data_IF_020936683548
#
_entry.id   IF_020936683548
#
_cell.length_a   1.000
_cell.length_b   1.000
_cell.length_c   1.000
_cell.angle_alpha   90.00
_cell.angle_beta   90.00
_cell.angle_gamma   90.00
#
_symmetry.space_group_name_H-M   'P 1'
#
loop_
_entity.id
_entity.type
_entity.pdbx_description
1 polymer ?
#
# COMPACT_ATOMS: atom_id res chain seq x y z
N UNK A 1 30.38 11.88 6.99
CA UNK A 1 31.23 12.30 5.82
C UNK A 1 30.47 13.41 4.93
N UNK A 2 31.24 14.05 4.19
CA UNK A 2 30.87 14.54 3.44
C UNK A 2 31.06 14.74 1.94
N UNK A 3 30.31 14.27 1.13
CA UNK A 3 31.20 14.90 -0.27
C UNK A 3 31.64 13.62 -0.73
N UNK A 4 30.97 12.17 -0.66
CA UNK A 4 31.59 10.93 -0.72
C UNK A 4 30.67 10.45 -2.22
N UNK A 5 31.53 9.82 -3.40
CA UNK A 5 30.95 8.93 -4.33
C UNK A 5 31.42 7.50 -4.73
N UNK A 6 30.46 6.92 -4.80
CA UNK A 6 30.71 5.52 -4.84
C UNK A 6 30.07 4.98 -6.58
N UNK A 7 30.91 4.72 -7.47
CA UNK A 7 30.03 4.47 -8.75
C UNK A 7 31.52 3.02 -9.67
N UNK A 8 30.34 2.61 -10.41
CA UNK A 8 30.97 1.59 -11.56
C UNK A 8 31.30 0.36 -10.33
N UNK A 9 30.66 -0.62 -9.37
CA UNK A 9 31.51 -1.31 -8.97
C UNK A 9 30.66 -2.63 -8.79
N UNK A 10 30.99 -3.87 -8.68
CA UNK A 10 30.12 -4.71 -8.50
C UNK A 10 31.10 -5.60 -7.09
N UNK A 11 29.95 -5.99 -5.75
CA UNK A 11 29.97 -6.36 -4.81
C UNK A 11 29.00 -7.77 -4.53
N UNK A 12 29.89 -8.26 -3.73
CA UNK A 12 29.27 -9.38 -3.43
C UNK A 12 29.78 -11.02 -3.69
N UNK A 13 29.74 -12.16 -3.10
CA UNK A 13 28.73 -12.09 -2.04
C UNK A 13 29.77 -11.30 -0.92
N UNK A 14 29.20 -10.97 0.09
CA UNK A 14 29.75 -10.23 1.09
C UNK A 14 29.73 -11.49 2.89
N UNK A 15 29.62 -11.30 4.07
CA UNK A 15 29.50 -11.66 5.35
C UNK A 15 27.98 -10.59 5.43
N UNK A 16 27.78 -9.84 5.38
CA UNK A 16 26.23 -8.73 5.73
C UNK A 16 26.32 -8.12 4.84
N UNK A 17 26.34 -6.79 4.91
CA UNK A 17 25.45 -5.23 3.75
C UNK A 17 27.25 -5.40 3.42
N UNK A 18 26.63 -4.94 1.72
CA UNK A 18 27.67 -4.76 0.53
C UNK A 18 28.76 -3.48 0.67
N UNK A 19 27.54 -2.16 1.33
CA UNK A 19 27.92 -0.97 1.30
C UNK A 19 27.36 -0.28 2.32
N UNK A 20 27.72 0.20 3.34
CA UNK A 20 27.33 0.53 4.33
C UNK A 20 27.79 2.48 4.99
N UNK A 21 26.80 3.27 5.01
CA UNK A 21 27.19 4.65 5.11
C UNK A 21 26.00 4.71 6.43
N UNK A 22 27.45 5.25 7.61
CA UNK A 22 27.32 5.94 8.65
C UNK A 22 27.32 7.35 8.60
N UNK A 23 26.47 8.45 9.27
CA UNK A 23 26.65 10.15 9.18
C UNK A 23 26.99 10.63 8.05
N UNK A 24 26.79 10.39 6.94
CA UNK A 24 26.58 10.51 5.37
C UNK A 24 26.15 11.68 5.02
N UNK A 25 26.81 12.86 4.67
CA UNK A 25 25.59 13.92 3.92
C UNK A 25 26.67 14.05 2.76
N UNK A 26 26.19 14.76 1.34
CA UNK A 26 26.19 15.38 0.31
C UNK A 26 26.52 14.07 -0.32
N UNK A 27 26.38 12.87 -0.95
CA UNK A 27 26.51 11.57 -1.27
C UNK A 27 26.21 11.07 -2.39
N UNK A 28 27.00 10.23 -3.35
CA UNK A 28 26.16 9.53 -4.76
C UNK A 28 26.61 8.41 -4.73
N UNK A 29 25.63 7.48 -4.76
CA UNK A 29 25.86 5.57 -4.54
C UNK A 29 25.63 5.07 -6.27
N UNK A 30 25.97 5.34 -6.97
CA UNK A 30 25.45 4.90 -8.50
C UNK A 30 26.33 3.69 -9.50
N UNK A 31 25.21 2.85 -10.18
CA UNK A 31 25.85 1.76 -11.30
C UNK A 31 26.76 0.99 -10.56
N UNK A 32 26.02 0.48 -9.30
CA UNK A 32 26.40 -1.08 -8.20
C UNK A 32 25.54 -2.24 -9.09
N UNK A 33 26.58 -3.34 -9.14
CA UNK A 33 26.02 -4.52 -9.33
C UNK A 33 26.06 -5.24 -8.24
N UNK A 34 25.24 -5.72 -7.19
CA UNK A 34 24.92 -7.05 -6.45
C UNK A 34 25.24 -8.50 -7.13
N UNK A 35 26.65 -8.83 -5.76
CA UNK A 35 26.30 -10.73 -6.29
C UNK A 35 26.03 -11.10 -4.75
N UNK A 36 25.53 -11.23 -3.48
CA UNK A 36 25.13 -11.30 -2.75
C UNK A 36 23.93 -12.74 -3.13
N UNK A 37 24.75 -14.03 -2.01
CA UNK A 37 24.14 -15.75 -2.36
C UNK A 37 23.32 -15.88 -1.65
N UNK A 38 22.78 -15.24 -0.24
CA UNK A 38 22.34 -16.09 0.78
C UNK A 38 22.87 -16.71 1.80
N UNK A 39 23.97 -16.81 1.85
CA UNK A 39 24.63 -17.63 2.39
C UNK A 39 24.92 -16.82 3.91
N UNK A 40 25.02 -15.82 4.07
CA UNK A 40 24.39 -15.30 5.66
C UNK A 40 23.39 -14.53 5.62
N UNK A 41 23.24 -13.83 6.87
CA UNK A 41 22.10 -12.99 6.73
C UNK A 41 22.31 -11.97 6.47
N UNK A 42 21.35 -10.16 6.79
CA UNK A 42 21.61 -9.30 6.71
C UNK A 42 22.66 -8.97 4.91
N UNK A 43 22.53 -9.67 3.98
CA UNK A 43 23.13 -9.62 2.93
C UNK A 43 22.44 -8.36 2.42
N UNK A 44 22.63 -7.04 3.02
CA UNK A 44 21.85 -6.25 2.02
C UNK A 44 22.91 -5.76 1.12
N UNK A 45 22.26 -4.82 0.00
CA UNK A 45 23.17 -3.98 -1.07
C UNK A 45 23.40 -2.30 0.02
N UNK A 46 23.00 -1.54 -0.42
CA UNK A 46 23.05 -0.54 0.52
C UNK A 46 22.18 -0.40 1.91
N UNK A 47 23.55 -0.36 2.74
CA UNK A 47 22.26 0.24 4.07
C UNK A 47 23.30 1.73 4.63
N UNK A 48 22.12 2.64 4.58
CA UNK A 48 22.44 3.23 5.53
C UNK A 48 22.01 3.98 6.56
N UNK A 49 22.76 4.12 7.59
CA UNK A 49 22.37 4.62 9.18
C UNK A 49 22.38 5.73 9.62
N UNK A 50 21.72 6.74 10.80
CA UNK A 50 21.90 7.47 10.92
C UNK A 50 21.99 8.87 10.42
N UNK A 51 22.49 9.27 11.00
CA UNK A 51 22.24 10.52 10.15
C UNK A 51 22.96 11.50 9.14
N UNK A 52 21.92 10.98 8.14
CA UNK A 52 22.91 10.97 6.14
C UNK A 52 21.42 11.99 5.48
N UNK A 53 22.00 12.90 4.60
CA UNK A 53 21.01 14.22 4.01
C UNK A 53 21.88 14.16 2.85
N UNK A 54 20.99 14.70 1.83
CA UNK A 54 21.06 15.11 0.62
C UNK A 54 22.30 13.73 -0.28
N UNK A 55 22.17 12.81 -0.17
CA UNK A 55 22.22 11.60 -0.85
C UNK A 55 21.24 11.46 -2.26
N UNK A 56 22.14 10.60 -3.54
CA UNK A 56 21.35 9.80 -4.89
C UNK A 56 22.44 8.51 -4.54
N UNK A 57 20.94 7.69 -4.79
CA UNK A 57 21.34 6.15 -5.39
C UNK A 57 20.45 5.88 -6.19
N UNK A 58 21.37 5.76 -7.64
CA UNK A 58 20.90 5.17 -8.71
C UNK A 58 21.05 4.21 -9.71
N UNK A 59 20.62 3.44 -10.42
CA UNK A 59 21.21 2.78 -11.39
C UNK A 59 22.03 1.31 -10.34
N UNK A 60 21.26 0.24 -9.86
CA UNK A 60 21.52 -0.38 -8.84
C UNK A 60 20.67 -1.50 -9.39
N UNK A 61 21.34 -2.37 -9.42
CA UNK A 61 20.93 -3.84 -10.26
C UNK A 61 21.48 -4.78 -9.45
N UNK A 62 21.01 -6.08 -9.70
CA UNK A 62 21.31 -7.54 -9.51
C UNK A 62 20.64 -8.72 -8.08
N UNK A 63 21.39 -8.74 -7.36
CA UNK A 63 21.21 -9.77 -6.23
C UNK A 63 21.54 -9.28 -4.71
N UNK A 64 19.92 -9.58 -4.10
CA UNK A 64 20.53 -9.19 -2.48
C UNK A 64 19.75 -10.45 -1.67
N UNK A 65 20.26 -10.56 -0.75
CA UNK A 65 19.58 -11.55 0.24
C UNK A 65 18.61 -10.82 1.03
N UNK A 66 19.27 -9.48 1.26
CA UNK A 66 18.34 -8.89 2.50
C UNK A 66 17.69 -7.67 1.47
N UNK A 67 17.78 -6.55 2.03
CA UNK A 67 17.27 -4.88 1.71
C UNK A 67 18.35 -5.08 0.26
N UNK A 68 17.42 -4.35 -0.54
CA UNK A 68 18.47 -3.83 -1.75
C UNK A 68 19.23 -2.21 -1.29
N UNK A 69 18.46 -1.89 -0.73
CA UNK A 69 18.37 -0.25 -0.11
C UNK A 69 17.77 -0.41 0.97
N UNK A 70 18.42 -0.09 2.70
CA UNK A 70 17.69 0.31 3.99
C UNK A 70 18.32 1.13 3.60
N UNK A 71 16.97 2.20 4.60
CA UNK A 71 18.02 3.75 5.17
C UNK A 71 17.41 3.61 6.62
N UNK A 72 17.87 3.52 7.28
CA UNK A 72 17.43 3.31 8.95
C UNK A 72 18.12 4.32 9.98
N UNK A 73 16.74 5.11 10.14
CA UNK A 73 16.87 6.27 11.01
C UNK A 73 16.48 6.11 12.39
N UNK A 74 17.10 5.32 13.01
CA UNK A 74 16.88 4.92 14.72
C UNK A 74 18.16 3.91 14.91
N UNK A 75 18.02 3.98 16.18
CA UNK A 75 19.06 3.49 17.37
C UNK A 75 19.02 1.72 17.20
N UNK A 76 19.02 1.03 16.30
CA UNK A 76 19.13 -0.04 16.22
C UNK A 76 20.29 -0.60 16.69
N UNK A 77 20.06 -2.22 17.25
CA UNK A 77 21.37 -3.31 17.60
C UNK A 77 21.45 -3.65 16.58
N UNK A 78 22.06 -3.52 15.57
CA UNK A 78 22.36 -4.06 14.16
C UNK A 78 23.55 -3.97 14.17
N UNK A 79 24.43 -3.82 15.30
CA UNK A 79 25.67 -3.94 15.48
C UNK A 79 26.47 -2.08 15.45
N UNK A 80 25.55 -1.44 14.73
CA UNK A 80 26.04 0.21 14.25
C UNK A 80 25.17 0.72 15.34
N UNK A 81 24.55 0.61 16.13
CA UNK A 81 24.30 1.33 17.38
C UNK A 81 25.39 2.45 18.10
N UNK A 82 26.67 1.40 18.23
CA UNK A 82 27.33 2.21 19.16
C UNK A 82 28.12 3.53 18.71
N UNK A 83 28.15 3.32 16.69
CA UNK A 83 28.81 4.48 16.09
C UNK A 83 27.50 5.49 15.72
N UNK A 84 26.35 4.91 15.55
CA UNK A 84 25.53 6.58 15.29
C UNK A 84 24.87 6.64 16.37
N UNK A 85 24.26 5.33 17.46
CA UNK A 85 22.57 6.28 18.25
C UNK A 85 21.79 6.63 17.44
N UNK A 86 21.33 6.47 16.51
CA UNK A 86 20.28 6.61 15.16
C UNK A 86 20.63 8.20 14.33
N UNK A 87 19.70 9.12 14.55
CA UNK A 87 20.30 9.95 13.64
C UNK A 87 19.36 10.34 12.61
N UNK A 88 18.17 11.64 11.88
CA UNK A 88 17.55 11.75 10.97
C UNK A 88 18.04 10.72 9.51
N UNK A 89 17.32 10.87 9.14
CA UNK A 89 17.44 10.94 6.98
C UNK A 89 16.88 11.64 5.81
N UNK A 90 17.17 12.55 6.13
CA UNK A 90 16.60 13.12 4.60
C UNK A 90 16.97 13.76 3.27
N UNK A 91 16.62 13.87 2.66
CA UNK A 91 16.83 14.65 1.15
C UNK A 91 17.58 13.47 0.66
N UNK A 92 16.80 12.14 0.39
CA UNK A 92 17.81 10.98 -0.01
C UNK A 92 16.61 10.60 -1.51
N UNK A 93 17.22 11.03 -2.86
CA UNK A 93 16.94 10.00 -3.83
C UNK A 93 16.72 8.92 -4.09
N UNK A 94 16.16 7.75 -4.84
CA UNK A 94 16.22 6.34 -5.28
C UNK A 94 15.76 6.03 -6.37
N UNK A 95 16.54 5.78 -7.06
CA UNK A 95 16.40 5.24 -9.02
C UNK A 95 16.47 4.73 -9.47
N UNK A 96 15.87 4.03 -10.42
CA UNK A 96 16.32 2.82 -11.26
C UNK A 96 16.97 1.70 -10.77
N UNK A 97 16.23 0.95 -9.80
CA UNK A 97 16.68 -0.14 -8.96
C UNK A 97 16.04 -1.66 -9.99
N UNK A 98 16.57 -2.39 -10.06
CA UNK A 98 16.35 -3.68 -10.51
C UNK A 98 16.94 -4.99 -9.26
N UNK A 99 16.81 -5.18 -8.94
CA UNK A 99 16.69 -5.95 -7.80
C UNK A 99 15.85 -7.44 -7.97
N UNK A 100 16.80 -8.92 -7.61
CA UNK A 100 16.22 -9.74 -6.83
C UNK A 100 16.55 -10.21 -5.51
N UNK A 101 15.62 -10.00 -5.02
CA UNK A 101 15.67 -10.55 -3.48
C UNK A 101 15.58 -11.89 -3.33
N UNK A 102 17.01 -12.41 -2.95
CA UNK A 102 16.51 -14.36 -2.78
C UNK A 102 16.17 -14.65 -1.10
N UNK A 103 16.00 -13.26 -0.54
CA UNK A 103 15.44 -13.55 1.33
C UNK A 103 14.32 -13.07 1.33
N UNK A 104 13.79 -12.88 2.38
CA UNK A 104 12.31 -12.37 2.92
C UNK A 104 12.24 -10.42 3.03
N UNK A 105 12.87 -10.11 2.23
CA UNK A 105 12.90 -8.60 2.74
C UNK A 105 12.53 -8.09 1.92
N UNK A 106 12.75 -6.71 1.85
CA UNK A 106 12.42 -5.75 1.18
C UNK A 106 12.98 -4.99 -0.29
N UNK A 107 12.67 -4.71 -1.21
CA UNK A 107 14.16 -4.18 -2.04
C UNK A 107 14.18 -2.37 -1.83
N UNK A 108 13.27 -1.43 -1.63
CA UNK A 108 13.38 -0.58 -0.39
C UNK A 108 13.13 -0.33 0.85
N UNK A 109 13.94 -0.22 1.87
CA UNK A 109 13.41 -0.57 3.57
C UNK A 109 13.59 0.81 3.48
N UNK A 110 12.15 1.71 4.21
CA UNK A 110 12.43 2.96 5.07
C UNK A 110 12.00 2.34 6.58
N UNK A 111 13.15 2.65 8.01
CA UNK A 111 13.01 2.54 9.02
C UNK A 111 13.07 3.65 9.75
N UNK A 112 11.77 4.16 10.45
CA UNK A 112 12.24 5.57 11.17
C UNK A 112 11.61 5.27 12.77
N UNK A 113 12.63 5.63 13.67
CA UNK A 113 12.11 5.04 15.20
C UNK A 113 12.21 6.36 15.59
N UNK A 114 11.49 6.72 16.94
CA UNK A 114 11.23 7.90 17.43
C UNK A 114 12.56 8.77 18.19
N UNK A 115 11.75 9.80 17.89
CA UNK A 115 13.18 10.77 18.26
C UNK A 115 14.05 11.18 16.95
N UNK A 116 13.83 10.70 15.56
CA UNK A 116 14.66 11.00 14.34
C UNK A 116 13.62 11.25 13.43
N UNK A 117 14.08 11.88 12.50
CA UNK A 117 13.33 12.60 11.29
C UNK A 117 14.23 11.42 10.18
N UNK A 118 12.82 11.38 9.77
CA UNK A 118 12.95 10.39 7.93
C UNK A 118 12.12 11.19 7.32
N UNK A 119 12.45 12.20 6.10
CA UNK A 119 11.69 13.12 5.13
C UNK A 119 12.63 13.63 3.84
N UNK A 120 11.67 13.55 2.91
CA UNK A 120 12.22 14.31 1.45
C UNK A 120 12.94 12.76 1.12
N UNK A 121 12.27 11.74 1.47
CA UNK A 121 12.81 9.95 0.22
C UNK A 121 12.11 10.11 -0.93
N UNK A 122 12.79 10.48 -1.94
CA UNK A 122 11.83 10.22 -3.54
C UNK A 122 12.48 8.88 -4.01
N UNK A 123 11.77 8.15 -4.55
CA UNK A 123 11.77 6.65 -4.90
C UNK A 123 11.45 6.37 -6.11
N UNK A 124 11.63 6.50 -7.63
CA UNK A 124 11.41 6.30 -8.37
C UNK A 124 11.83 5.12 -9.78
N UNK A 125 11.37 4.49 -10.34
CA UNK A 125 11.50 3.30 -11.08
C UNK A 125 12.09 2.20 -10.84
N UNK A 126 11.60 2.06 -9.64
CA UNK A 126 11.91 0.51 -9.23
C UNK A 126 11.15 -0.43 -9.71
N UNK A 127 12.02 -1.97 -10.53
CA UNK A 127 11.69 -2.59 -11.32
C UNK A 127 12.43 -3.83 -10.73
N UNK A 128 11.31 -4.52 -9.48
CA UNK A 128 12.00 -5.71 -8.66
C UNK A 128 11.20 -6.55 -8.05
N UNK A 129 11.83 -8.12 -8.07
CA UNK A 129 11.60 -9.03 -7.45
C UNK A 129 11.98 -9.23 -6.14
N UNK A 130 11.00 -8.83 -4.90
CA UNK A 130 11.62 -9.02 -3.89
C UNK A 130 11.09 -10.79 -3.39
N UNK A 131 11.75 -11.03 -2.38
CA UNK A 131 12.31 -12.56 -2.03
C UNK A 131 11.02 -12.57 -1.46
N UNK A 132 10.63 -13.99 -0.97
CA UNK A 132 8.88 -14.30 -0.63
C UNK A 132 8.93 -13.57 0.90
N UNK A 133 7.68 -13.13 1.11
CA UNK A 133 7.08 -12.54 2.01
C UNK A 133 8.06 -11.20 2.16
N UNK A 134 8.66 -10.45 1.21
CA UNK A 134 9.07 -9.14 1.15
C UNK A 134 8.07 -8.35 0.47
N UNK A 135 8.34 -7.08 -0.04
CA UNK A 135 8.01 -5.64 -0.75
C UNK A 135 8.79 -4.97 -1.52
N UNK A 136 8.39 -4.47 -2.50
CA UNK A 136 9.21 -3.39 -3.34
C UNK A 136 9.66 -2.68 -2.31
N UNK A 137 8.48 -1.72 -2.10
CA UNK A 137 8.68 -0.74 -0.90
C UNK A 137 8.17 -1.21 0.40
N UNK A 138 9.40 -0.81 1.71
CA UNK A 138 8.69 -1.21 2.55
C UNK A 138 8.48 -0.20 3.82
N UNK A 139 8.08 0.41 4.40
CA UNK A 139 7.85 1.25 5.21
C UNK A 139 7.67 0.48 6.48
N UNK A 140 9.05 0.13 6.85
CA UNK A 140 8.77 -1.05 8.21
C UNK A 140 9.11 -0.33 9.68
N UNK A 141 8.19 -1.47 10.33
CA UNK A 141 8.30 -1.39 11.87
C UNK A 141 8.38 -2.52 12.11
N UNK A 142 7.54 -2.36 13.15
CA UNK A 142 7.06 -4.03 13.84
C UNK A 142 8.44 -3.76 15.38
N UNK A 143 8.69 -4.74 16.10
CA UNK A 143 9.28 -5.14 17.31
C UNK A 143 11.01 -4.74 17.31
N UNK A 144 11.41 -4.74 15.98
CA UNK A 144 12.63 -4.67 15.66
C UNK A 144 12.86 -3.28 15.68
N UNK A 145 11.93 -2.08 15.03
CA UNK A 145 12.16 -0.41 14.83
C UNK A 145 11.43 0.01 15.97
N UNK A 146 10.71 -0.88 16.72
CA UNK A 146 10.55 0.23 18.37
C UNK A 146 11.79 0.90 18.86
N UNK A 147 11.82 1.92 19.38
CA UNK A 147 12.99 2.32 18.92
C UNK A 147 13.61 1.92 20.94
N UNK A 148 14.54 2.23 21.72
CA UNK A 148 14.86 1.87 22.64
C UNK A 148 14.15 1.66 24.06
N UNK A 149 12.69 2.05 23.77
CA UNK A 149 11.98 2.07 24.72
C UNK A 149 10.18 1.61 24.12
N UNK A 150 10.45 0.66 23.11
CA UNK A 150 8.92 0.23 22.66
C UNK A 150 8.40 1.15 21.51
N UNK A 151 8.86 2.37 21.22
CA UNK A 151 8.13 3.93 20.86
C UNK A 151 8.18 4.11 19.39
N UNK A 152 7.15 4.00 19.12
CA UNK A 152 6.89 4.02 17.02
C UNK A 152 7.04 5.63 17.17
N UNK A 153 7.81 5.62 16.12
CA UNK A 153 7.94 7.07 15.11
C UNK A 153 6.36 8.15 15.31
N UNK A 154 6.04 9.28 15.70
CA UNK A 154 5.37 10.09 15.48
C UNK A 154 4.95 10.42 13.61
N UNK A 155 4.00 11.03 13.24
CA UNK A 155 3.80 11.31 11.82
C UNK A 155 4.33 12.32 11.90
N UNK A 156 4.56 13.61 12.07
CA UNK A 156 5.31 14.10 11.93
C UNK A 156 6.80 13.98 11.52
N UNK A 157 7.37 12.98 12.38
CA UNK A 157 8.81 12.56 12.00
C UNK A 157 8.94 12.03 11.21
N UNK A 158 8.12 10.90 10.72
CA UNK A 158 8.58 9.93 9.39
C UNK A 158 7.32 10.21 8.78
N UNK A 159 7.90 11.28 7.30
CA UNK A 159 7.10 11.79 6.60
C UNK A 159 7.05 12.53 4.74
N UNK A 160 6.94 12.79 4.29
CA UNK A 160 7.11 13.61 2.93
C UNK A 160 7.92 12.26 2.23
N UNK A 161 7.40 11.19 2.11
CA UNK A 161 7.84 9.90 1.07
C UNK A 161 7.14 9.80 -0.13
N UNK A 162 8.07 9.77 -1.03
CA UNK A 162 7.05 9.76 -2.50
C UNK A 162 7.67 8.68 -3.02
N UNK A 163 7.18 8.00 -3.75
CA UNK A 163 7.62 6.51 -4.79
C UNK A 163 6.43 6.90 -6.17
N UNK A 164 7.23 6.78 -6.77
CA UNK A 164 6.68 6.49 -8.59
C UNK A 164 7.32 5.51 -9.56
N UNK A 165 6.65 4.70 -10.38
CA UNK A 165 7.00 3.68 -11.09
C UNK A 165 7.45 2.65 -10.27
N UNK A 166 6.89 2.28 -9.66
CA UNK A 166 7.02 0.93 -8.94
C UNK A 166 6.27 -0.27 -9.47
N UNK A 167 7.54 -1.10 -10.03
CA UNK A 167 6.95 -2.59 -10.44
C UNK A 167 6.93 -3.78 -9.66
N UNK A 168 6.28 -4.13 -9.77
CA UNK A 168 6.87 -6.26 -9.24
C UNK A 168 7.14 -6.93 -9.82
N UNK A 169 7.81 -6.96 -10.49
CA UNK A 169 8.73 -8.28 -11.24
C UNK A 169 8.09 -9.68 -10.86
N UNK A 170 7.40 -10.26 -11.80
CA UNK A 170 6.96 -12.12 -11.45
C UNK A 170 7.79 -12.67 -10.53
N UNK A 171 6.91 -12.72 -9.56
CA UNK A 171 7.51 -13.64 -8.23
C UNK A 171 6.44 -14.62 -7.19
N UNK A 172 7.06 -14.67 -6.01
CA UNK A 172 7.02 -15.73 -4.92
C UNK A 172 6.04 -13.86 -4.18
N UNK A 173 4.80 -14.41 -3.64
CA UNK A 173 3.94 -13.48 -2.46
C UNK A 173 4.42 -12.60 -2.01
N UNK A 174 4.27 -11.46 -2.59
CA UNK A 174 5.00 -10.46 -2.17
C UNK A 174 3.77 -9.18 -2.26
N UNK A 175 4.00 -8.42 -1.41
CA UNK A 175 3.15 -6.94 -1.33
C UNK A 175 4.04 -6.08 -2.67
N UNK A 176 3.54 -5.08 -3.16
CA UNK A 176 4.15 -3.91 -3.84
C UNK A 176 4.26 -3.20 -2.14
N UNK A 177 3.78 -2.37 -1.82
CA UNK A 177 3.86 -1.82 -1.13
C UNK A 177 3.61 -2.10 0.23
N UNK A 178 4.07 -2.01 1.08
CA UNK A 178 4.16 -2.41 3.14
C UNK A 178 4.46 -1.33 3.94
N UNK A 179 3.52 -0.70 4.08
CA UNK A 179 3.21 0.10 5.44
C UNK A 179 2.95 -0.63 6.95
N UNK A 180 4.31 -0.79 7.38
CA UNK A 180 4.27 -1.45 8.91
C UNK A 180 5.11 -0.51 10.10
N UNK A 181 4.98 0.66 9.73
CA UNK A 181 4.94 2.02 10.54
C UNK A 181 4.10 2.90 10.60
N UNK A 182 4.20 4.17 11.90
CA UNK A 182 3.64 5.34 12.19
C UNK A 182 4.46 5.98 10.40
N UNK A 183 3.04 7.11 9.64
CA UNK A 183 3.90 7.76 8.27
C UNK A 183 2.76 9.21 8.31
N UNK A 184 3.80 10.25 8.38
CA UNK A 184 2.33 11.32 7.83
C UNK A 184 2.16 11.09 6.92
N UNK A 185 2.80 11.82 5.68
CA UNK A 185 2.48 11.84 4.10
C UNK A 185 3.34 10.85 3.61
N UNK A 186 2.31 9.74 2.94
CA UNK A 186 2.91 8.60 1.88
C UNK A 186 2.23 8.88 0.38
N UNK A 187 2.90 9.36 -0.98
CA UNK A 187 2.10 9.51 -1.52
C UNK A 187 3.27 8.48 -2.83
N UNK A 188 1.83 7.87 -3.29
CA UNK A 188 2.17 7.03 -4.32
C UNK A 188 1.72 6.94 -5.81
N UNK A 189 2.63 6.65 -6.88
CA UNK A 189 2.19 7.32 -8.29
C UNK A 189 2.96 6.12 -9.06
N UNK A 190 1.91 5.89 -10.69
CA UNK A 190 2.11 4.80 -11.47
C UNK A 190 2.64 3.52 -11.11
N UNK A 191 1.84 3.02 -9.92
CA UNK A 191 2.23 1.46 -9.44
C UNK A 191 1.92 0.30 -10.46
N UNK A 192 2.59 -0.54 -10.79
CA UNK A 192 2.18 -1.84 -11.68
C UNK A 192 2.39 -3.23 -10.67
N UNK A 193 1.49 -3.86 -10.39
CA UNK A 193 1.43 -5.11 -9.73
C UNK A 193 1.20 -6.18 -11.01
N UNK A 194 1.63 -6.86 -11.10
CA UNK A 194 1.30 -8.50 -11.95
C UNK A 194 1.79 -9.51 -10.49
N UNK A 195 0.47 -10.69 -10.55
CA UNK A 195 1.10 -11.74 -9.82
C UNK A 195 0.09 -12.30 -8.69
N UNK A 196 0.57 -13.84 -8.11
CA UNK A 196 -0.47 -13.82 -7.19
C UNK A 196 -0.39 -13.66 -6.21
N UNK A 197 -1.94 -13.69 -5.41
CA UNK A 197 -2.00 -13.75 -3.82
C UNK A 197 -1.51 -12.23 -3.00
N UNK A 198 -1.35 -11.40 -3.19
CA UNK A 198 -1.06 -10.08 -2.07
C UNK A 198 -1.57 -8.92 -2.72
N UNK A 199 -1.00 -7.94 -1.60
CA UNK A 199 -1.86 -6.70 -2.06
C UNK A 199 -0.31 -5.73 -2.78
N UNK A 200 -1.54 -4.90 -3.59
CA UNK A 200 -0.65 -3.67 -4.05
C UNK A 200 0.06 -2.70 -2.94
N UNK A 201 -1.25 -2.66 -1.98
CA UNK A 201 -0.90 -1.99 -0.61
C UNK A 201 -1.18 -2.26 0.76
N UNK A 202 -0.54 -2.66 1.31
CA UNK A 202 -0.99 -3.31 2.60
C UNK A 202 -0.30 -2.51 4.20
N UNK A 203 -1.37 -1.91 4.73
CA UNK A 203 -0.96 -1.11 6.27
C UNK A 203 -1.28 -2.46 6.99
N UNK A 204 -0.38 -2.56 8.25
CA UNK A 204 -0.85 -3.47 9.51
C UNK A 204 -1.50 -3.10 10.59
N UNK A 205 -2.29 -4.07 11.06
CA UNK A 205 -2.20 -3.06 12.44
C UNK A 205 -1.22 -2.43 13.30
N UNK A 206 -1.53 -1.22 14.15
CA UNK A 206 -0.78 -0.79 14.72
C UNK A 206 -0.69 0.27 14.29
N UNK A 207 -0.61 0.81 13.46
CA UNK A 207 0.42 1.77 12.79
C UNK A 207 -0.73 2.89 11.70
N UNK A 208 -0.21 4.31 12.20
CA UNK A 208 -1.06 5.52 12.02
C UNK A 208 -0.69 5.75 10.66
N UNK A 209 -1.53 6.48 9.16
CA UNK A 209 -0.87 7.01 8.31
C UNK A 209 -1.87 8.36 8.23
N UNK A 210 -1.53 9.26 8.25
CA UNK A 210 -2.06 10.77 7.98
C UNK A 210 -2.26 11.52 6.51
N UNK A 211 -1.33 10.35 5.79
CA UNK A 211 -2.45 10.78 4.37
C UNK A 211 -2.12 9.54 3.72
N UNK A 212 -2.06 8.78 3.00
CA UNK A 212 -2.39 8.18 1.78
C UNK A 212 -2.76 8.58 0.70
N UNK A 213 -1.80 8.63 -0.66
CA UNK A 213 -2.17 8.85 -2.00
C UNK A 213 -1.72 8.12 -2.74
N UNK A 214 -2.79 7.84 -3.49
CA UNK A 214 -2.27 7.10 -4.73
C UNK A 214 -2.68 7.23 -6.04
N UNK A 215 -2.22 7.48 -6.93
CA UNK A 215 -2.16 7.94 -7.97
C UNK A 215 -1.92 6.99 -8.91
N UNK A 216 -2.78 6.65 -9.59
CA UNK A 216 -2.67 5.93 -11.16
C UNK A 216 -1.68 4.62 -10.75
N UNK A 217 -2.76 3.37 -10.42
CA UNK A 217 -2.13 2.22 -10.51
C UNK A 217 -2.93 0.73 -11.33
N UNK A 218 -2.15 -0.26 -11.05
CA UNK A 218 -2.62 -1.09 -12.22
C UNK A 218 -2.10 -2.25 -11.43
N UNK A 219 -3.03 -2.69 -10.82
CA UNK A 219 -3.28 -4.40 -9.96
C UNK A 219 -3.94 -5.82 -11.16
N UNK A 220 -3.24 -7.08 -11.52
CA UNK A 220 -3.62 -7.76 -12.23
C UNK A 220 -3.45 -9.28 -11.16
N UNK A 221 -4.33 -9.68 -10.85
CA UNK A 221 -3.86 -10.96 -10.08
C UNK A 221 -4.62 -12.39 -10.67
N UNK A 222 -3.79 -13.28 -11.40
CA UNK A 222 -4.41 -14.16 -12.11
C UNK A 222 -4.93 -15.31 -11.42
N UNK A 223 -4.41 -15.67 -10.32
CA UNK A 223 -5.25 -16.78 -9.51
C UNK A 223 -6.53 -16.13 -8.88
N UNK A 224 -7.08 -15.16 -8.73
CA UNK A 224 -7.72 -14.88 -8.09
C UNK A 224 -7.71 -13.85 -6.63
N UNK A 225 -6.62 -14.16 -6.17
CA UNK A 225 -6.26 -14.31 -4.78
C UNK A 225 -5.29 -12.45 -4.28
N UNK A 226 -6.24 -12.18 -3.16
CA UNK A 226 -4.93 -10.77 -3.24
C UNK A 226 -6.33 -9.47 -3.23
N UNK A 227 -5.93 -8.19 -2.83
CA UNK A 227 -6.51 -7.08 -2.86
C UNK A 227 -5.47 -6.15 -3.53
N UNK A 228 -6.60 -4.69 -3.98
CA UNK A 228 -5.57 -3.38 -4.27
C UNK A 228 -5.09 -2.83 -2.82
N UNK A 229 -5.93 -3.20 -2.19
CA UNK A 229 -5.47 -2.62 -0.61
C UNK A 229 -5.99 -3.03 0.66
N UNK A 230 -5.28 -3.07 1.40
CA UNK A 230 -5.99 -4.41 2.71
C UNK A 230 -5.25 -2.89 3.88
N UNK A 231 -6.12 -2.30 4.40
CA UNK A 231 -5.67 -1.18 5.24
C UNK A 231 -6.30 -1.33 6.65
N UNK A 232 -5.08 -2.51 7.75
CA UNK A 232 -5.71 -2.60 8.60
C UNK A 232 -5.89 -1.58 9.94
N UNK A 233 -5.43 -0.45 9.38
CA UNK A 233 -5.73 0.57 10.45
C UNK A 233 -6.34 2.14 10.31
N UNK A 234 -6.01 2.97 11.44
CA UNK A 234 -6.42 4.35 10.79
C UNK A 234 -4.97 5.27 9.36
N UNK A 235 -6.06 5.21 8.69
CA UNK A 235 -5.76 6.54 7.11
C UNK A 235 -6.61 7.65 7.88
N UNK A 236 -5.89 8.83 8.17
CA UNK A 236 -6.62 10.13 7.82
C UNK A 236 -7.29 11.15 6.87
N UNK A 237 -6.41 10.65 5.82
CA UNK A 237 -7.13 11.16 4.88
C UNK A 237 -6.33 10.25 3.63
N UNK A 238 -7.40 9.61 2.45
CA UNK A 238 -7.07 8.98 1.87
C UNK A 238 -7.32 9.28 0.33
N UNK A 239 -6.67 9.52 -0.48
CA UNK A 239 -6.86 9.97 -1.63
C UNK A 239 -6.39 8.85 -2.65
N UNK A 240 -7.21 8.37 -3.58
CA UNK A 240 -6.97 7.56 -4.35
C UNK A 240 -8.00 8.02 -6.01
N UNK A 241 -6.82 7.80 -6.95
CA UNK A 241 -7.06 8.30 -8.35
C UNK A 241 -6.82 7.42 -9.76
N UNK A 242 -7.24 7.30 -10.57
CA UNK A 242 -6.48 6.22 -11.93
C UNK A 242 -6.73 5.26 -11.30
N UNK A 243 -7.10 4.14 -10.85
CA UNK A 243 -6.75 2.90 -10.54
C UNK A 243 -7.36 2.00 -11.54
N UNK A 244 -6.63 1.04 -11.67
CA UNK A 244 -7.62 -0.22 -12.70
C UNK A 244 -7.18 -1.24 -11.95
N UNK A 245 -7.93 -2.18 -11.87
CA UNK A 245 -8.10 -3.53 -11.00
C UNK A 245 -8.79 -4.77 -12.32
N UNK A 246 -7.76 -5.76 -12.47
CA UNK A 246 -8.34 -6.72 -13.41
C UNK A 246 -8.10 -8.10 -12.40
N UNK A 247 -8.64 -9.01 -12.16
CA UNK A 247 -8.43 -10.34 -11.44
C UNK A 247 -9.63 -11.60 -12.52
N UNK A 248 -8.67 -12.72 -12.28
CA UNK A 248 -9.37 -13.72 -12.95
C UNK A 248 -9.62 -14.59 -12.13
N UNK A 249 -10.30 -15.36 -11.99
CA UNK A 249 -10.93 -16.93 -11.14
C UNK A 249 -11.28 -16.27 -9.34
N UNK A 250 -11.43 -14.84 -9.22
CA UNK A 250 -11.73 -14.47 -7.95
C UNK A 250 -12.90 -14.32 -7.98
N UNK A 251 -13.33 -14.41 -6.47
CA UNK A 251 -15.32 -14.67 -5.98
C UNK A 251 -15.55 -13.60 -5.62
N UNK A 252 -15.00 -12.54 -5.07
CA UNK A 252 -15.05 -11.79 -3.92
C UNK A 252 -14.30 -10.22 -3.91
N UNK A 253 -13.01 -9.79 -3.92
CA UNK A 253 -12.46 -8.81 -3.39
C UNK A 253 -11.56 -8.25 -4.65
N UNK A 254 -11.94 -7.19 -4.81
CA UNK A 254 -11.31 -6.30 -5.93
C UNK A 254 -10.24 -5.53 -5.61
N UNK A 255 -10.92 -3.93 -4.59
CA UNK A 255 -10.17 -3.03 -4.61
C UNK A 255 -9.86 -2.65 -2.82
N UNK A 256 -10.81 -3.61 -1.72
CA UNK A 256 -10.41 -3.24 -0.23
C UNK A 256 -10.61 -4.15 0.31
N UNK A 257 -9.88 -4.68 1.15
CA UNK A 257 -10.19 -5.80 2.07
C UNK A 257 -10.01 -5.13 3.40
N UNK A 258 -11.28 -5.30 4.00
CA UNK A 258 -11.64 -4.71 5.79
C UNK A 258 -11.76 -5.77 6.61
N UNK A 259 -10.64 -6.60 6.43
CA UNK A 259 -10.40 -7.26 7.93
C UNK A 259 -10.07 -6.52 9.42
N UNK A 260 -9.74 -5.57 9.11
CA UNK A 260 -9.03 -4.65 10.10
C UNK A 260 -10.17 -3.55 10.96
N UNK A 261 -9.81 -2.81 11.84
CA UNK A 261 -10.95 -1.69 12.00
C UNK A 261 -10.33 -0.43 11.73
N UNK A 262 -9.74 -0.32 10.50
CA UNK A 262 -9.61 0.81 9.72
C UNK A 262 -10.20 1.47 9.66
N UNK A 263 -9.98 3.13 10.13
CA UNK A 263 -10.75 4.03 10.44
C UNK A 263 -10.16 5.00 9.05
N UNK A 264 -11.18 5.67 7.97
CA UNK A 264 -10.99 6.25 7.17
C UNK A 264 -11.33 7.42 7.50
N UNK A 265 -11.05 8.79 8.17
CA UNK A 265 -11.61 9.89 8.43
C UNK A 265 -11.90 10.54 7.25
N UNK A 266 -11.20 10.83 6.21
CA UNK A 266 -11.24 11.75 4.85
C UNK A 266 -10.96 11.01 3.71
N UNK A 267 -11.90 9.93 2.70
CA UNK A 267 -11.61 9.50 1.71
C UNK A 267 -12.53 10.36 0.47
N UNK A 268 -11.66 10.65 -0.61
CA UNK A 268 -11.63 11.01 -2.07
C UNK A 268 -11.03 9.30 -2.40
N UNK A 269 -12.44 8.56 -3.44
CA UNK A 269 -11.89 7.79 -4.54
C UNK A 269 -12.44 8.16 -5.76
N UNK A 270 -11.64 8.50 -6.94
CA UNK A 270 -12.01 8.75 -8.23
C UNK A 270 -11.65 7.87 -9.33
N UNK A 271 -11.93 7.84 -10.36
CA UNK A 271 -11.60 6.92 -11.44
C UNK A 271 -10.86 5.78 -11.73
N UNK A 272 -12.03 4.89 -10.93
CA UNK A 272 -11.25 3.60 -10.84
C UNK A 272 -12.03 2.80 -12.19
N UNK A 273 -11.56 1.80 -12.75
CA UNK A 273 -11.78 0.80 -13.59
C UNK A 273 -11.57 -0.58 -13.02
N UNK A 274 -12.31 -1.60 -12.92
CA UNK A 274 -12.54 -2.72 -12.20
C UNK A 274 -12.85 -4.03 -12.93
N UNK A 275 -11.81 -4.91 -13.48
CA UNK A 275 -12.49 -6.25 -14.37
C UNK A 275 -12.53 -7.41 -13.79
N UNK A 276 -13.09 -8.12 -13.27
CA UNK A 276 -13.34 -9.62 -12.97
C UNK A 276 -14.14 -10.40 -13.53
N UNK A 277 -13.37 -11.25 -14.36
CA UNK A 277 -13.74 -12.39 -15.13
C UNK A 277 -13.52 -12.15 -16.36
N UNK A 278 -13.15 -10.91 -17.16
CA UNK A 278 -13.66 -10.23 -18.20
C UNK A 278 -15.04 -9.71 -18.34
N UNK A 279 -15.40 -9.02 -17.07
CA UNK A 279 -16.57 -7.88 -16.70
C UNK A 279 -15.98 -7.10 -15.99
N UNK A 280 -16.36 -5.79 -17.03
CA UNK A 280 -15.86 -4.66 -16.30
C UNK A 280 -17.27 -4.17 -15.52
N UNK A 281 -16.53 -3.62 -14.45
CA UNK A 281 -17.43 -3.08 -13.48
C UNK A 281 -17.00 -1.63 -13.55
N UNK A 282 -17.84 -0.51 -14.22
CA UNK A 282 -17.06 1.07 -13.80
C UNK A 282 -17.87 1.33 -12.69
N UNK A 283 -17.19 2.23 -11.97
CA UNK A 283 -17.93 2.77 -10.59
C UNK A 283 -17.75 4.80 -11.19
N UNK A 284 -19.12 4.73 -11.25
CA UNK A 284 -19.43 6.18 -11.80
C UNK A 284 -19.18 7.10 -11.13
N UNK A 285 -18.21 8.21 -11.53
CA UNK A 285 -17.69 9.41 -10.70
C UNK A 285 -17.59 9.36 -9.12
N UNK A 286 -16.84 10.48 -8.80
CA UNK A 286 -16.12 10.75 -7.53
C UNK A 286 -16.83 10.11 -6.80
N UNK A 287 -16.44 9.30 -5.56
CA UNK A 287 -17.20 8.54 -4.46
C UNK A 287 -16.70 9.30 -3.14
N UNK A 288 -16.83 10.62 -2.68
CA UNK A 288 -16.40 10.63 -0.96
C UNK A 288 -17.35 9.53 -0.34
N UNK A 289 -16.21 8.49 0.06
CA UNK A 289 -16.67 7.71 0.87
C UNK A 289 -16.42 7.87 2.45
N UNK A 290 -17.26 8.79 3.17
CA UNK A 290 -16.80 8.74 4.45
C UNK A 290 -16.72 7.42 5.24
N UNK A 291 -16.08 6.64 5.36
CA UNK A 291 -16.56 5.47 6.06
C UNK A 291 -15.94 5.46 8.11
N UNK A 292 -16.72 6.51 8.55
CA UNK A 292 -16.98 6.67 9.63
C UNK A 292 -17.64 5.97 10.13
N UNK A 293 -17.09 5.38 11.67
CA UNK A 293 -18.24 4.06 12.11
C UNK A 293 -18.36 2.95 12.10
N UNK A 294 -17.97 2.22 11.49
CA UNK A 294 -18.25 0.57 11.34
C UNK A 294 -17.65 -0.15 12.50
N UNK A 295 -17.99 -0.71 13.56
CA UNK A 295 -17.66 -0.97 15.05
C UNK A 295 -18.50 -2.60 14.45
N UNK A 296 -17.56 -3.29 13.97
CA UNK A 296 -18.24 -4.46 13.10
C UNK A 296 -17.36 -5.09 12.64
N UNK A 297 -17.00 -6.28 11.90
CA UNK A 297 -16.80 -7.29 11.13
C UNK A 297 -16.72 -6.65 9.68
N UNK A 298 -16.72 -6.10 9.00
CA UNK A 298 -16.75 -5.49 7.65
C UNK A 298 -16.16 -7.14 6.78
N UNK A 299 -16.62 -7.48 6.95
CA UNK A 299 -16.84 -8.54 5.62
C UNK A 299 -17.98 -7.79 4.64
N UNK A 300 -17.93 -6.36 4.10
CA UNK A 300 -18.09 -5.73 2.61
C UNK A 300 -17.25 -5.84 2.00
N UNK A 301 -17.70 -6.99 1.34
CA UNK A 301 -17.27 -6.45 -0.44
C UNK A 301 -17.62 -5.01 -0.74
N UNK A 302 -16.65 -4.43 -1.13
CA UNK A 302 -16.77 -3.85 -2.45
C UNK A 302 -17.15 -3.86 -3.67
N UNK A 303 -18.28 -4.99 -3.77
CA UNK A 303 -18.79 -5.23 -4.91
C UNK A 303 -20.10 -4.62 -4.66
N UNK A 304 -19.82 -3.01 -5.53
CA UNK A 304 -21.32 -2.82 -6.09
C UNK A 304 -21.85 -3.54 -6.77
N UNK A 305 -22.33 -4.59 -6.06
CA UNK A 305 -23.84 -5.16 -6.67
C UNK A 305 -24.96 -4.14 -6.31
N UNK A 306 -26.01 -3.91 -6.99
CA UNK A 306 -27.20 -3.38 -6.51
C UNK A 306 -28.17 -3.56 -5.27
N UNK A 307 -28.44 -2.32 -4.99
CA UNK A 307 -28.74 -2.26 -3.30
C UNK A 307 -29.46 -2.68 -2.00
N UNK A 308 -28.76 -3.06 -1.41
CA UNK A 308 -29.22 -3.27 0.13
C UNK A 308 -28.14 -3.02 1.00
N UNK A 309 -27.78 -1.90 1.27
CA UNK A 309 -26.63 -1.48 2.74
C UNK A 309 -25.94 -0.61 2.70
N UNK A 310 -25.75 0.49 1.76
CA UNK A 310 -25.11 1.54 1.87
C UNK A 310 -26.35 2.46 2.62
N UNK A 311 -25.72 3.38 3.62
CA UNK A 311 -26.43 4.24 4.13
C UNK A 311 -25.35 5.55 3.90
N UNK A 312 -25.75 5.95 2.58
CA UNK A 312 -24.89 7.57 2.37
C UNK A 312 -25.45 8.59 3.18
N UNK A 313 -24.94 9.07 3.86
CA UNK A 313 -25.25 10.46 4.29
C UNK A 313 -25.21 11.60 3.61
N UNK A 314 -26.64 11.87 3.17
CA UNK A 314 -27.03 12.69 2.30
C UNK A 314 -27.83 12.40 1.64
N UNK A 315 -29.21 12.37 1.25
CA UNK A 315 -30.09 11.51 0.84
C UNK A 315 -29.84 11.82 -0.96
N UNK A 316 -29.32 10.99 -1.68
CA UNK A 316 -29.67 10.76 -3.19
C UNK A 316 -30.79 11.24 -3.76
N UNK A 317 -31.59 11.92 -4.29
CA UNK A 317 -32.78 12.11 -4.68
C UNK A 317 -32.83 10.51 -5.14
N UNK A 318 -34.78 10.15 -4.95
CA UNK A 318 -34.98 8.50 -5.60
C UNK A 318 -34.80 9.05 -6.82
N UNK A 319 -34.33 7.56 -7.59
CA UNK A 319 -34.44 7.03 -8.94
C UNK A 319 -35.16 6.39 -9.16
N UNK A 320 -35.79 6.82 -10.41
CA UNK A 320 -37.16 6.40 -11.06
C UNK A 320 -36.61 4.98 -11.81
N UNK A 321 -36.72 3.81 -10.90
CA UNK A 321 -36.68 2.24 -11.47
C UNK A 321 -37.58 2.40 -13.23
N UNK A 322 -38.43 2.71 -13.59
CA UNK A 322 -38.99 2.73 -14.33
C UNK A 322 -38.43 3.43 -15.92
N UNK A 323 -36.59 3.79 -15.19
CA UNK A 323 -36.30 4.22 -16.78
C UNK A 323 -35.03 3.39 -17.12
N UNK A 324 -34.66 2.03 -16.41
CA UNK A 324 -33.78 1.20 -16.65
C UNK A 324 -34.12 0.26 -17.88
N UNK A 325 -33.41 0.07 -18.53
CA UNK A 325 -33.77 -1.15 -19.86
C UNK A 325 -33.59 -2.12 -19.31
N UNK A 326 -35.01 -2.89 -19.20
CA UNK A 326 -34.53 -4.52 -18.78
C UNK A 326 -33.90 -5.22 -17.67
N UNK A 327 -35.15 -5.37 -16.77
CA UNK A 327 -34.54 -5.62 -15.16
C UNK A 327 -35.16 -7.66 -15.44
N UNK A 328 -33.79 -8.35 -16.13
CA UNK A 328 -34.41 -10.15 -15.74
C UNK A 328 -34.29 -10.41 -14.95
N UNK A 329 -34.69 -11.17 -14.20
CA UNK A 329 -34.12 -12.37 -13.22
C UNK A 329 -35.50 -11.84 -12.02
N UNK A 330 -35.58 -12.92 -11.19
CA UNK A 330 -36.88 -12.72 -9.94
C UNK A 330 -36.00 -12.61 -8.82
N UNK A 331 -36.25 -11.25 -8.44
CA UNK A 331 -35.68 -10.53 -7.44
C UNK A 331 -36.34 -10.40 -6.16
N UNK A 332 -36.90 -11.28 -5.22
CA UNK A 332 -37.74 -10.64 -3.83
C UNK A 332 -37.41 -9.37 -3.59
N UNK A 333 -38.22 -8.83 -2.86
CA UNK A 333 -38.19 -7.50 -2.51
C UNK A 333 -38.38 -7.21 -0.86
N UNK A 334 -38.00 -6.41 -0.22
CA UNK A 334 -38.29 -6.90 1.32
C UNK A 334 -38.37 -5.28 1.81
N UNK A 335 -39.82 -4.62 2.31
CA UNK A 335 -40.44 -3.20 2.34
C UNK A 335 -40.08 -2.96 3.81
N UNK A 336 -39.35 -3.38 4.72
CA UNK A 336 -38.35 -3.05 5.39
C UNK A 336 -38.95 -2.83 7.34
N UNK A 337 -40.77 -2.91 7.24
CA UNK A 337 -41.29 -2.43 8.05
C UNK A 337 -42.61 -3.48 8.78
N UNK A 338 -42.87 -4.55 7.86
CA UNK A 338 -43.88 -5.33 7.78
C UNK A 338 -43.58 -7.03 8.09
N UNK A 339 -41.78 -7.20 8.07
CA UNK A 339 -41.42 -8.77 7.58
C UNK A 339 -41.99 -9.38 6.66
N UNK A 340 -42.66 -9.66 6.05
CA UNK A 340 -43.41 -10.15 4.68
C UNK A 340 -42.86 -10.60 3.01
N UNK A 341 -41.90 -11.66 3.29
CA UNK A 341 -41.29 -11.83 2.09
C UNK A 341 -42.09 -11.95 1.07
N UNK A 342 -42.56 -11.67 -0.49
CA UNK A 342 -43.32 -12.59 -1.21
C UNK A 342 -42.61 -11.98 -2.64
N UNK A 343 -42.68 -12.98 -3.85
CA UNK A 343 -42.22 -12.65 -5.02
C UNK A 343 -42.51 -11.50 -5.45
N UNK A 344 -42.27 -10.63 -6.64
CA UNK A 344 -42.32 -9.71 -7.43
C UNK A 344 -43.59 -10.69 -8.18
N UNK A 345 -44.02 -9.76 -8.80
CA UNK A 345 -44.87 -10.45 -9.90
C UNK A 345 -44.44 -9.79 -11.29
N UNK A 346 -43.59 -10.25 -12.53
CA UNK A 346 -43.35 -10.08 -13.24
C UNK A 346 -44.48 -9.29 -14.49
N UNK A 347 -45.26 -9.16 -14.20
CA UNK A 347 -46.26 -8.09 -15.06
C UNK A 347 -46.15 -6.60 -14.63
N UNK A 348 -45.82 -6.07 -13.05
CA UNK A 348 -45.16 -4.69 -12.93
C UNK A 348 -46.92 -3.99 -12.42
N UNK A 349 -47.74 -4.94 -11.87
CA UNK A 349 -49.05 -4.12 -11.35
C UNK A 349 -48.94 -4.15 -10.17
N UNK A 350 -47.66 -3.83 -9.11
CA UNK A 350 -47.73 -3.64 -7.81
C UNK A 350 -47.26 -2.42 -7.54
N UNK A 351 -48.07 -1.45 -7.16
CA UNK A 351 -47.98 0.06 -6.74
C UNK A 351 -47.25 -0.04 -5.21
N UNK A 352 -46.29 0.66 -4.91
CA UNK A 352 -45.90 1.44 -3.54
C UNK A 352 -46.83 2.88 -3.36
N UNK A 353 -48.01 3.01 -2.84
CA UNK A 353 -48.48 4.21 -2.18
C UNK A 353 -48.10 4.82 -1.14
N UNK A 354 -46.41 5.82 -1.49
CA UNK A 354 -46.08 6.83 -0.98
C UNK A 354 -46.77 7.56 0.16
N UNK A 355 -48.65 7.41 0.21
CA UNK A 355 -49.23 8.16 0.85
C UNK A 355 -50.19 7.70 1.65
N UNK A 356 -49.88 7.29 2.92
CA UNK A 356 -50.56 6.88 3.79
C UNK A 356 -49.76 7.97 5.19
N UNK A 357 -49.50 9.01 5.23
CA UNK A 357 -49.80 9.92 6.78
C UNK A 357 -50.63 10.00 7.59
N UNK A 358 -50.83 10.24 8.37
CA UNK A 358 -52.28 10.10 9.54
C UNK A 358 -53.25 9.17 9.87
N UNK A 359 -53.64 8.24 11.02
CA UNK A 359 -52.86 8.78 12.67
C UNK A 359 -52.38 7.66 13.24
#
# INVERSE_FOLDING_TARGET
MSNISVHNVAIGPTHAWALTGAIVDDFSISDIKFAQDGSTANQDGVHLVGACSNGDIYHIRGVTHDDSISLIAHDQDDGMKEITGGGSITDINIADVRCTGVGAKGVVNLACGDGNDMNGISIDHIHARPGTGGSVLQIAGGPFIESRDGVLPTTDEFTGISASHLTRADGDQSDLVRIENNIGVLSLSDLSYTGDAFELVRQWQGYTCDTLKVDGATFESVNGTGNMFNLQDEIINLHLSGLTSRQTGSTNRVLFDGSGTGIINNGTVRDIEAEIDGTVVELPGTANITLSDVGGDIRGQVVFTSPSGLKVDGGLPPIDVTTLPTVRGSQAYHDGTTGTEGPAHSDGTDWIDATQTTL
#
